data_IF_559433661731
#
_entry.id   IF_559433661731
#
_cell.length_a   1.000
_cell.length_b   1.000
_cell.length_c   1.000
_cell.angle_alpha   90.00
_cell.angle_beta   90.00
_cell.angle_gamma   90.00
#
_symmetry.space_group_name_H-M   'P 1'
#
loop_
_entity.id
_entity.type
_entity.pdbx_description
1 polymer ?
#
# COMPACT_ATOMS: atom_id res chain seq x y z
N UNK A 1 -10.80 -26.48 -22.99
CA UNK A 1 -11.94 -26.99 -21.48
C UNK A 1 -11.20 -25.66 -20.69
N UNK A 2 -11.97 -24.93 -19.90
CA UNK A 2 -11.43 -24.15 -18.96
C UNK A 2 -11.03 -24.59 -18.16
N UNK A 3 -10.19 -25.13 -17.12
CA UNK A 3 -9.80 -25.64 -15.98
C UNK A 3 -10.45 -24.81 -15.31
N UNK A 4 -11.58 -25.75 -14.15
CA UNK A 4 -11.71 -25.37 -13.31
C UNK A 4 -10.77 -24.53 -11.75
N UNK A 5 -11.09 -23.29 -11.64
CA UNK A 5 -10.25 -22.35 -10.92
C UNK A 5 -10.97 -23.09 -9.01
N UNK A 6 -9.20 -23.91 -8.60
CA UNK A 6 -9.62 -24.36 -7.44
C UNK A 6 -8.99 -23.37 -6.28
N UNK A 7 -9.90 -22.72 -5.03
CA UNK A 7 -9.15 -22.31 -4.29
C UNK A 7 -9.04 -22.88 -2.92
N UNK A 8 -8.74 -23.88 -2.66
CA UNK A 8 -8.79 -24.70 -1.64
C UNK A 8 -7.96 -24.48 -0.39
N UNK A 9 -7.09 -23.80 -0.78
CA UNK A 9 -6.08 -23.33 0.18
C UNK A 9 -6.12 -22.08 0.56
N UNK A 10 -6.98 -21.11 -0.43
CA UNK A 10 -7.14 -19.60 -0.53
C UNK A 10 -8.68 -19.91 0.86
N UNK A 11 -9.67 -20.96 0.82
CA UNK A 11 -10.48 -21.26 1.43
C UNK A 11 -9.97 -21.48 2.78
N UNK A 12 -9.50 -22.78 3.24
CA UNK A 12 -8.34 -22.90 4.36
C UNK A 12 -8.04 -22.03 5.15
N UNK A 13 -7.25 -21.17 4.75
CA UNK A 13 -6.34 -19.99 5.33
C UNK A 13 -7.54 -18.46 5.41
N UNK A 14 -8.40 -18.80 4.68
CA UNK A 14 -9.40 -17.74 5.31
C UNK A 14 -10.55 -18.32 6.27
N UNK A 15 -10.53 -19.44 6.43
CA UNK A 15 -11.01 -20.23 7.71
C UNK A 15 -10.13 -19.78 8.89
N UNK A 16 -8.95 -19.59 9.08
CA UNK A 16 -7.81 -19.54 9.90
C UNK A 16 -8.20 -18.15 10.32
N UNK A 17 -8.11 -17.13 9.29
CA UNK A 17 -7.85 -15.96 9.17
C UNK A 17 -8.92 -15.27 10.32
N UNK A 18 -10.02 -15.80 10.06
CA UNK A 18 -11.51 -15.74 10.66
C UNK A 18 -11.34 -15.63 12.08
N UNK A 19 -10.64 -16.86 12.85
CA UNK A 19 -10.61 -16.63 14.22
C UNK A 19 -9.51 -15.85 14.89
N UNK A 20 -8.85 -15.36 13.72
CA UNK A 20 -7.73 -14.04 14.41
C UNK A 20 -7.70 -12.25 13.93
N UNK A 21 -8.84 -12.44 12.74
CA UNK A 21 -8.88 -10.80 11.89
C UNK A 21 -10.13 -10.61 11.68
N UNK A 22 -11.12 -9.57 12.12
CA UNK A 22 -12.88 -9.34 12.15
C UNK A 22 -12.60 -9.37 10.81
N UNK A 23 -13.65 -10.41 10.66
CA UNK A 23 -14.08 -10.20 9.21
C UNK A 23 -13.00 -11.43 8.50
N UNK A 24 -11.57 -11.53 9.03
CA UNK A 24 -11.01 -12.49 7.66
C UNK A 24 -10.01 -11.67 7.46
N UNK A 25 -10.06 -10.55 7.56
CA UNK A 25 -9.14 -9.51 6.29
C UNK A 25 -8.77 -8.25 7.47
N UNK A 26 -7.63 -7.53 6.75
CA UNK A 26 -7.20 -6.34 7.70
C UNK A 26 -7.54 -5.32 7.22
N UNK A 27 -8.41 -5.25 5.70
CA UNK A 27 -8.92 -4.05 4.93
C UNK A 27 -10.15 -4.69 4.40
N UNK A 28 -11.53 -3.58 4.95
CA UNK A 28 -12.61 -4.22 3.86
C UNK A 28 -12.58 -4.15 2.39
N UNK A 29 -11.92 -3.66 1.79
CA UNK A 29 -11.68 -4.08 0.26
C UNK A 29 -11.26 -5.35 -0.42
N UNK A 30 -10.44 -5.80 0.78
CA UNK A 30 -9.83 -7.35 0.73
C UNK A 30 -11.34 -8.57 0.77
N UNK A 31 -12.20 -7.55 1.41
CA UNK A 31 -13.40 -8.96 1.91
C UNK A 31 -14.54 -9.09 0.40
N UNK A 32 -13.59 -10.34 0.25
CA UNK A 32 -14.11 -10.87 -1.61
C UNK A 32 -15.09 -12.01 -0.92
N UNK A 33 -16.40 -11.71 -1.82
CA UNK A 33 -17.19 -13.14 -1.71
C UNK A 33 -17.04 -13.99 -2.37
N UNK A 34 -17.09 -15.52 -2.26
CA UNK A 34 -17.14 -16.24 -0.43
C UNK A 34 -16.38 -15.60 -0.05
N UNK A 35 -15.23 -15.85 0.02
CA UNK A 35 -13.63 -15.79 0.56
C UNK A 35 -12.51 -15.02 -0.60
N UNK A 36 -11.53 -14.31 -0.51
CA UNK A 36 -10.78 -13.88 -0.90
C UNK A 36 -9.89 -15.09 -1.11
N UNK A 37 -8.78 -14.72 -2.72
CA UNK A 37 -7.47 -15.64 -2.55
C UNK A 37 -6.42 -15.28 -2.01
N UNK A 38 -5.55 -15.69 -1.65
CA UNK A 38 -4.62 -15.38 -1.15
C UNK A 38 -3.28 -15.45 -2.17
N UNK A 39 -2.75 -14.41 -2.00
CA UNK A 39 -1.09 -14.44 -2.89
C UNK A 39 -0.25 -14.74 -2.43
N UNK A 40 0.37 -15.96 -2.90
CA UNK A 40 1.60 -16.76 -2.81
C UNK A 40 3.02 -15.44 -3.51
N UNK A 41 2.67 -15.07 -4.75
CA UNK A 41 3.96 -14.39 -4.98
C UNK A 41 3.19 -13.34 -5.87
N UNK A 42 4.65 -12.47 -6.81
CA UNK A 42 4.18 -11.80 -7.92
C UNK A 42 5.27 -11.56 -8.26
N UNK A 43 5.01 -11.59 -9.58
CA UNK A 43 5.91 -10.53 -10.78
C UNK A 43 5.23 -9.96 -11.80
N UNK A 44 6.12 -9.11 -12.25
CA UNK A 44 5.53 -7.73 -13.29
C UNK A 44 3.90 -7.88 -13.24
N UNK A 45 3.06 -8.34 -14.10
CA UNK A 45 1.97 -7.99 -14.57
C UNK A 45 0.79 -8.88 -13.89
N UNK A 46 1.64 -9.92 -13.02
CA UNK A 46 0.97 -11.24 -12.68
C UNK A 46 1.36 -11.56 -11.29
N UNK A 47 0.16 -12.10 -10.48
CA UNK A 47 -0.09 -12.65 -8.92
C UNK A 47 -0.58 -13.90 -9.25
N UNK A 48 0.04 -14.92 -8.29
CA UNK A 48 -0.18 -16.13 -8.38
C UNK A 48 -0.52 -16.79 -6.77
N UNK A 49 -1.91 -17.22 -6.86
CA UNK A 49 -2.72 -17.66 -5.12
C UNK A 49 -1.79 -18.73 -5.03
N UNK A 50 -2.47 -19.33 -3.65
CA UNK A 50 -1.49 -20.18 -2.97
C UNK A 50 -2.25 -21.63 -3.62
N UNK A 51 -2.93 -21.47 -4.09
CA UNK A 51 -3.71 -22.77 -5.12
C UNK A 51 -2.70 -22.92 -6.49
N UNK A 52 -1.56 -22.10 -6.46
CA UNK A 52 -1.31 -22.08 -8.08
C UNK A 52 -1.75 -21.42 -9.13
N UNK A 53 -3.56 -20.90 -9.29
CA UNK A 53 -3.49 -19.97 -10.61
C UNK A 53 -3.03 -18.78 -10.27
N UNK A 54 -3.08 -18.18 -11.85
CA UNK A 54 -2.20 -17.08 -12.33
C UNK A 54 -3.53 -15.98 -12.76
N UNK A 55 -3.16 -14.87 -12.03
CA UNK A 55 -3.93 -13.80 -12.60
C UNK A 55 -3.06 -12.67 -12.55
N UNK A 56 -3.66 -12.11 -13.72
CA UNK A 56 -3.51 -10.42 -14.49
C UNK A 56 -3.93 -9.70 -12.95
N UNK A 57 -2.52 -8.58 -12.72
CA UNK A 57 -3.04 -7.93 -11.31
C UNK A 57 -2.97 -6.43 -12.27
N UNK A 58 -4.87 -6.04 -12.10
CA UNK A 58 -5.38 -4.70 -12.73
C UNK A 58 -5.58 -3.62 -11.40
N UNK A 59 -5.14 -4.56 -10.34
CA UNK A 59 -5.02 -3.66 -9.07
C UNK A 59 -4.40 -2.74 -8.46
N UNK A 60 -3.03 -3.12 -9.15
CA UNK A 60 -1.91 -2.63 -8.49
C UNK A 60 -1.26 -2.22 -7.55
N UNK A 61 -1.77 -3.06 -6.43
CA UNK A 61 -2.02 -2.75 -4.79
C UNK A 61 -2.86 -1.22 -4.36
N UNK A 62 -3.79 -0.76 -5.18
CA UNK A 62 -4.38 0.47 -5.49
C UNK A 62 -3.43 1.43 -5.69
N UNK A 63 -2.03 1.35 -6.68
CA UNK A 63 -1.78 2.71 -7.06
C UNK A 63 0.11 2.11 -7.43
N UNK A 64 0.45 1.84 -5.72
CA UNK A 64 1.63 1.69 -6.05
C UNK A 64 2.34 1.03 -6.74
N UNK A 65 2.20 -0.06 -7.20
CA UNK A 65 3.18 -1.08 -8.03
C UNK A 65 2.75 -0.88 -9.59
N UNK A 66 2.82 0.45 -9.92
CA UNK A 66 2.59 1.41 -11.35
C UNK A 66 3.88 0.64 -11.95
N UNK A 67 4.92 0.27 -11.64
CA UNK A 67 5.80 -0.74 -12.66
C UNK A 67 5.90 -2.10 -12.76
N UNK A 68 4.75 -2.84 -11.80
CA UNK A 68 4.78 -4.12 -11.77
C UNK A 68 5.25 -4.74 -10.29
N UNK A 69 4.98 -5.95 -10.45
CA UNK A 69 5.48 -6.63 -9.54
C UNK A 69 6.86 -6.82 -9.22
N UNK A 70 7.72 -7.13 -8.18
CA UNK A 70 9.06 -7.63 -8.50
C UNK A 70 10.20 -7.05 -9.60
N UNK A 71 9.94 -5.36 -9.74
CA UNK A 71 10.54 -4.79 -10.49
C UNK A 71 12.07 -4.84 -10.42
N UNK A 72 13.24 -5.08 -11.85
CA UNK A 72 14.46 -5.68 -11.14
C UNK A 72 15.45 -4.16 -10.58
N UNK A 73 15.56 -3.28 -10.94
CA UNK A 73 15.80 -1.82 -10.50
C UNK A 73 15.49 -1.73 -9.17
N UNK A 74 14.03 -2.00 -9.13
CA UNK A 74 13.29 -1.41 -7.52
C UNK A 74 14.14 -2.31 -6.72
N UNK A 75 13.94 -3.78 -6.66
CA UNK A 75 14.30 -4.99 -5.82
C UNK A 75 16.23 -5.02 -5.79
N UNK A 76 16.94 -4.73 -6.39
CA UNK A 76 18.33 -4.34 -6.48
C UNK A 76 18.46 -3.37 -5.80
N UNK A 77 18.00 -2.22 -5.66
CA UNK A 77 17.81 -1.09 -4.94
C UNK A 77 17.66 -1.47 -3.40
N UNK A 78 16.59 -2.06 -2.56
CA UNK A 78 16.02 -2.44 -1.55
C UNK A 78 17.02 -3.64 -0.94
N UNK A 79 17.43 -4.74 -1.58
CA UNK A 79 18.50 -5.29 -1.88
C UNK A 79 19.94 -4.79 -1.12
N UNK A 80 20.61 -3.46 -1.59
CA UNK A 80 21.76 -2.82 -1.54
C UNK A 80 21.61 -1.91 0.03
N UNK A 81 19.81 -1.62 0.18
CA UNK A 81 19.68 -0.61 1.56
C UNK A 81 19.81 -1.35 2.22
N UNK A 82 19.37 -2.97 1.97
CA UNK A 82 19.38 -3.86 3.39
C UNK A 82 20.42 -4.39 3.84
N UNK A 83 21.79 -4.41 3.52
CA UNK A 83 23.30 -4.73 3.43
C UNK A 83 23.71 -3.24 4.53
N UNK A 84 22.76 -1.89 4.40
CA UNK A 84 22.92 -1.06 5.30
C UNK A 84 22.53 -0.57 6.62
N UNK A 85 21.23 -2.15 6.76
CA UNK A 85 20.12 -1.34 7.57
C UNK A 85 18.99 -0.34 6.81
N UNK A 86 17.81 -0.91 7.21
CA UNK A 86 16.78 -0.30 7.25
C UNK A 86 15.56 0.69 8.31
N UNK A 87 15.79 0.50 9.27
CA UNK A 87 15.40 1.26 10.64
C UNK A 87 16.25 2.22 11.59
N UNK A 88 16.38 3.14 11.37
CA UNK A 88 16.83 3.99 12.17
C UNK A 88 16.10 5.08 12.87
N UNK A 89 16.71 5.48 14.48
CA UNK A 89 16.11 6.84 15.01
C UNK A 89 16.63 7.76 14.88
N UNK A 90 17.59 7.97 13.75
CA UNK A 90 17.92 9.08 13.09
C UNK A 90 17.26 9.51 12.14
N UNK A 91 17.73 10.94 11.22
CA UNK A 91 17.56 11.34 10.12
C UNK A 91 18.36 10.55 8.89
N UNK A 92 18.20 10.14 8.05
CA UNK A 92 18.81 9.19 6.76
C UNK A 92 18.95 10.61 5.14
N UNK A 93 20.11 10.30 4.58
CA UNK A 93 20.18 11.19 3.34
C UNK A 93 19.18 10.42 2.31
N UNK A 94 18.95 8.98 2.19
CA UNK A 94 17.59 9.27 1.44
C UNK A 94 16.42 9.75 1.78
N UNK A 95 15.99 10.12 3.12
CA UNK A 95 14.98 10.95 3.15
C UNK A 95 15.17 12.59 2.69
N UNK A 96 16.39 12.78 2.60
CA UNK A 96 16.64 14.22 2.24
C UNK A 96 16.31 14.70 0.38
N UNK A 97 17.00 13.03 0.06
CA UNK A 97 17.20 13.36 -1.64
C UNK A 97 15.98 12.92 -2.31
N UNK A 98 14.82 12.45 -1.59
CA UNK A 98 13.26 11.95 -1.89
C UNK A 98 12.56 13.43 -1.45
N UNK A 99 12.89 14.28 -0.89
CA UNK A 99 12.08 15.66 -0.13
C UNK A 99 12.82 16.41 -1.34
N UNK A 100 14.18 16.10 -1.84
CA UNK A 100 14.15 17.16 -2.75
C UNK A 100 13.61 16.78 -4.30
N UNK A 101 13.97 15.56 -4.72
CA UNK A 101 13.14 15.50 -5.82
C UNK A 101 11.39 15.62 -5.73
N UNK A 102 10.86 15.17 -4.74
CA UNK A 102 9.27 15.19 -5.08
C UNK A 102 9.13 16.88 -5.03
N UNK A 103 9.67 17.74 -4.25
CA UNK A 103 9.80 19.19 -4.24
C UNK A 103 10.17 19.99 -5.74
N UNK A 104 11.07 19.44 -6.52
CA UNK A 104 11.42 19.99 -7.76
C UNK A 104 10.15 19.03 -8.60
N UNK A 105 9.36 18.17 -8.54
CA UNK A 105 8.60 18.08 -9.29
C UNK A 105 6.72 18.92 -9.19
N UNK A 106 6.76 19.76 -8.12
CA UNK A 106 5.71 20.15 -7.59
C UNK A 106 6.19 21.57 -6.81
N UNK A 107 5.66 22.88 -7.72
CA UNK A 107 6.70 23.82 -7.45
C UNK A 107 5.53 24.74 -6.46
N UNK A 108 4.47 23.92 -5.63
CA UNK A 108 3.97 24.69 -4.53
C UNK A 108 4.60 24.04 -3.41
N UNK A 109 5.45 23.05 -3.46
CA UNK A 109 6.24 22.80 -2.43
C UNK A 109 7.02 22.87 -2.18
N UNK A 110 7.01 24.31 -0.79
CA UNK A 110 8.36 24.59 0.02
C UNK A 110 9.31 23.58 0.88
N UNK A 111 8.10 22.88 1.77
CA UNK A 111 8.51 21.72 2.53
C UNK A 111 7.53 20.88 2.55
N UNK A 112 7.73 19.97 2.99
CA UNK A 112 7.26 18.45 3.37
C UNK A 112 7.20 17.84 4.02
N UNK A 113 6.96 16.75 4.64
CA UNK A 113 6.64 15.56 6.09
C UNK A 113 6.47 14.39 5.47
N UNK A 114 7.51 13.19 5.57
CA UNK A 114 6.93 11.89 5.55
C UNK A 114 6.32 11.75 6.70
N UNK A 115 5.32 10.60 6.28
CA UNK A 115 4.45 9.90 7.28
C UNK A 115 3.97 8.47 7.04
N UNK A 116 3.63 7.21 7.16
CA UNK A 116 3.42 5.58 6.72
C UNK A 116 2.61 5.79 6.60
N UNK A 117 1.43 6.53 6.27
CA UNK A 117 0.08 6.06 5.63
C UNK A 117 -0.84 7.73 4.99
N UNK A 118 -1.35 7.31 4.65
CA UNK A 118 -2.90 8.15 4.22
C UNK A 118 -2.98 8.98 5.03
N UNK A 119 -3.76 7.83 5.87
CA UNK A 119 -4.45 8.48 7.11
C UNK A 119 -4.10 9.51 7.90
N UNK A 120 -2.47 9.51 8.03
CA UNK A 120 -1.55 10.13 8.74
C UNK A 120 -1.57 11.46 7.62
N UNK A 121 -1.03 11.24 6.41
CA UNK A 121 -1.42 12.46 5.67
C UNK A 121 -2.28 13.44 5.89
N UNK A 122 -3.16 12.67 5.63
CA UNK A 122 -4.69 13.76 5.68
C UNK A 122 -4.91 14.00 7.21
N UNK A 123 -4.89 13.27 8.47
CA UNK A 123 -4.78 14.18 9.66
C UNK A 123 -3.59 15.08 10.02
N UNK A 124 -2.91 14.82 9.46
CA UNK A 124 -1.60 15.91 9.53
C UNK A 124 -1.65 17.15 8.99
N UNK A 125 -2.34 16.66 7.35
CA UNK A 125 -3.26 18.25 6.83
C UNK A 125 -4.30 18.87 7.65
N UNK A 126 -5.08 18.43 7.83
CA UNK A 126 -5.96 18.97 8.76
C UNK A 126 -5.97 19.78 10.14
N UNK A 127 -4.55 18.91 10.77
CA UNK A 127 -4.14 19.86 12.03
C UNK A 127 -3.58 21.12 11.71
N UNK A 128 -2.83 21.10 10.32
CA UNK A 128 -1.88 22.29 9.78
C UNK A 128 -2.95 23.25 9.41
N UNK A 129 -4.18 22.96 8.59
CA UNK A 129 -4.63 23.58 8.02
C UNK A 129 -5.79 24.49 8.98
N UNK A 130 -6.40 23.84 10.34
CA UNK A 130 -6.52 24.23 11.58
C UNK A 130 -5.56 25.40 12.34
N UNK A 131 -4.45 24.85 12.56
CA UNK A 131 -3.95 25.53 13.19
C UNK A 131 -3.18 26.72 12.04
N UNK A 132 -3.32 27.15 11.07
CA UNK A 132 -2.62 27.86 9.88
C UNK A 132 -4.41 28.93 10.13
N UNK A 133 -5.30 28.56 10.24
CA UNK A 133 -6.80 28.99 9.60
C UNK A 133 -7.13 29.70 10.87
N UNK A 134 -6.70 28.57 12.40
CA UNK A 134 -7.86 29.26 13.15
C UNK A 134 -9.51 28.54 13.04
N UNK A 135 -9.69 27.60 11.82
CA UNK A 135 -10.77 27.38 11.59
C UNK A 135 -11.06 25.62 11.94
N UNK A 136 -11.55 25.17 12.79
CA UNK A 136 -12.24 23.97 13.25
C UNK A 136 -12.60 23.12 12.38
N UNK A 137 -13.75 23.99 11.68
CA UNK A 137 -14.81 23.02 10.37
C UNK A 137 -13.99 23.03 9.26
N UNK A 138 -14.07 21.82 8.28
CA UNK A 138 -13.97 20.88 7.19
C UNK A 138 -14.68 20.38 6.27
N UNK A 139 -14.74 20.24 5.05
CA UNK A 139 -16.04 19.86 4.48
C UNK A 139 -15.21 18.33 3.86
N UNK A 140 -16.12 17.70 3.57
CA UNK A 140 -15.86 16.23 3.02
C UNK A 140 -16.87 15.63 2.61
N UNK A 141 -16.64 15.10 1.28
CA UNK A 141 -17.37 14.14 0.72
C UNK A 141 -17.48 13.14 1.02
N UNK A 142 -19.04 13.16 0.95
CA UNK A 142 -19.44 11.36 1.04
C UNK A 142 -19.57 10.15 0.45
N UNK A 143 -19.04 9.63 1.20
CA UNK A 143 -18.27 8.35 0.29
C UNK A 143 -17.29 7.96 -0.35
N UNK A 144 -16.47 9.45 0.12
CA UNK A 144 -14.79 9.71 -0.75
C UNK A 144 -14.20 9.22 0.35
N UNK A 145 -12.96 8.36 -0.19
CA UNK A 145 -11.62 7.55 0.60
C UNK A 145 -10.82 8.45 0.99
N UNK A 146 -10.89 9.22 2.47
CA UNK A 146 -9.91 10.08 3.05
C UNK A 146 -9.20 9.41 4.26
N UNK A 147 -8.46 8.19 4.14
CA UNK A 147 -7.75 7.57 4.91
C UNK A 147 -8.54 7.61 6.33
#
# INVERSE_FOLDING_TARGET
>A
MVSEVTLEKSRQMYEKAKALIPGGVSSPVRAIKPYPFYTASADGSKIKDLDGNEYIDYCLAYGPAILGHNHPVIKEAIKAQLDKGWLYGTPTELEVTLADKIAGYYPSIDMLRFVSTGTEATMSALRLARGFTGRNKFIKIEGGFHG
#
